data_IF_651338077064
#
_entry.id   IF_651338077064
#
_cell.length_a   1.000
_cell.length_b   1.000
_cell.length_c   1.000
_cell.angle_alpha   90.00
_cell.angle_beta   90.00
_cell.angle_gamma   90.00
#
_symmetry.space_group_name_H-M   'P 1'
#
loop_
_entity.id
_entity.type
_entity.pdbx_description
1 polymer ?
#
# COMPACT_ATOMS: atom_id res chain seq x y z
N UNK A 1 -28.93 -5.30 30.23
CA UNK A 1 -27.58 -5.71 29.65
C UNK A 1 -28.47 -5.68 28.18
N UNK A 2 -27.70 -4.76 27.62
CA UNK A 2 -28.45 -4.88 25.95
C UNK A 2 -28.05 -6.03 25.53
N UNK A 3 -29.27 -6.67 24.94
CA UNK A 3 -28.97 -7.42 24.26
C UNK A 3 -29.19 -7.94 22.75
N UNK A 4 -28.26 -7.26 22.68
CA UNK A 4 -27.70 -6.44 21.33
C UNK A 4 -26.35 -7.26 20.54
N UNK A 5 -26.45 -8.11 19.31
CA UNK A 5 -25.71 -9.04 19.19
C UNK A 5 -24.59 -8.50 18.51
N UNK A 6 -23.24 -9.30 18.68
CA UNK A 6 -22.15 -8.86 18.95
C UNK A 6 -21.87 -8.74 17.00
N UNK A 7 -21.61 -7.15 17.36
CA UNK A 7 -20.92 -6.71 15.82
C UNK A 7 -22.33 -5.94 15.26
N UNK A 8 -22.80 -5.01 15.49
CA UNK A 8 -24.30 -4.71 15.47
C UNK A 8 -23.55 -3.26 14.88
N UNK A 9 -22.78 -2.96 15.10
CA UNK A 9 -21.92 -1.88 14.85
C UNK A 9 -21.16 -1.71 13.70
N UNK A 10 -20.67 -3.31 13.18
CA UNK A 10 -19.73 -3.35 12.06
C UNK A 10 -20.51 -3.45 10.56
N UNK A 11 -19.89 -3.04 9.87
CA UNK A 11 -20.07 -2.91 8.36
C UNK A 11 -19.04 -4.08 7.66
N UNK A 12 -19.11 -4.87 7.42
CA UNK A 12 -18.19 -6.17 6.79
C UNK A 12 -18.64 -5.90 5.49
N UNK A 13 -17.81 -5.22 4.58
CA UNK A 13 -17.30 -5.27 3.01
C UNK A 13 -16.57 -6.35 2.75
N UNK A 14 -17.48 -7.55 1.77
CA UNK A 14 -16.44 -8.76 1.02
C UNK A 14 -16.36 -8.58 -0.32
N UNK A 15 -14.88 -8.03 -0.52
CA UNK A 15 -14.69 -8.44 -2.02
C UNK A 15 -14.09 -9.74 -2.36
N UNK A 16 -15.21 -10.41 -2.96
CA UNK A 16 -15.04 -12.00 -3.60
C UNK A 16 -14.16 -11.94 -4.92
N UNK A 17 -13.41 -10.87 -5.27
CA UNK A 17 -12.56 -10.85 -6.41
C UNK A 17 -11.46 -10.93 -5.62
N UNK A 18 -11.35 -10.54 -4.79
CA UNK A 18 -9.82 -10.67 -3.88
C UNK A 18 -9.44 -12.20 -3.48
N UNK A 19 -8.60 -13.25 -3.89
CA UNK A 19 -8.42 -14.74 -3.84
C UNK A 19 -9.27 -15.43 -4.59
N UNK A 20 -10.43 -15.12 -5.25
CA UNK A 20 -10.98 -16.29 -5.91
C UNK A 20 -10.37 -16.75 -7.50
N UNK A 21 -8.93 -16.15 -7.67
CA UNK A 21 -8.20 -17.05 -8.14
C UNK A 21 -7.30 -17.98 -7.73
N UNK A 22 -7.38 -17.65 -6.62
CA UNK A 22 -6.47 -19.07 -5.96
C UNK A 22 -7.50 -19.91 -5.25
N UNK A 23 -8.53 -20.35 -5.70
CA UNK A 23 -9.41 -21.05 -4.94
C UNK A 23 -9.38 -21.20 -3.32
N UNK A 24 -9.52 -19.66 -2.82
CA UNK A 24 -9.46 -19.60 -1.47
C UNK A 24 -11.21 -19.84 -0.45
N UNK A 25 -11.73 -20.48 0.37
CA UNK A 25 -12.73 -20.46 0.40
C UNK A 25 -13.81 -19.49 0.83
N UNK A 26 -14.61 -19.64 0.67
CA UNK A 26 -15.28 -18.00 0.87
C UNK A 26 -15.54 -18.17 2.86
N UNK A 27 -14.65 -16.73 3.58
CA UNK A 27 -14.94 -16.57 4.47
C UNK A 27 -16.10 -15.71 5.51
N UNK A 28 -17.29 -15.07 4.37
CA UNK A 28 -18.07 -14.80 4.71
C UNK A 28 -19.12 -15.69 6.00
N UNK A 29 -19.08 -17.05 5.57
CA UNK A 29 -19.75 -17.81 7.19
C UNK A 29 -18.98 -17.79 8.15
N UNK A 30 -17.75 -17.74 8.22
CA UNK A 30 -17.27 -17.30 9.42
C UNK A 30 -17.20 -16.04 10.04
N UNK A 31 -17.07 -14.97 9.68
CA UNK A 31 -17.52 -13.69 9.79
C UNK A 31 -19.09 -13.13 10.25
N UNK A 32 -20.00 -13.86 9.57
CA UNK A 32 -21.73 -13.93 10.39
C UNK A 32 -21.70 -14.96 11.38
N UNK A 33 -20.97 -15.82 11.41
CA UNK A 33 -20.86 -16.46 12.55
C UNK A 33 -20.71 -16.10 13.91
N UNK A 34 -19.38 -15.09 13.95
CA UNK A 34 -18.85 -14.89 14.57
C UNK A 34 -19.08 -13.39 15.12
N UNK A 35 -20.08 -12.61 14.43
CA UNK A 35 -20.48 -11.58 13.79
C UNK A 35 -21.86 -11.62 13.88
N UNK A 36 -22.97 -12.09 14.52
CA UNK A 36 -24.45 -12.15 14.33
C UNK A 36 -25.13 -10.81 13.90
N UNK A 37 -24.45 -9.98 14.51
CA UNK A 37 -24.83 -8.67 14.65
C UNK A 37 -24.43 -7.72 13.40
N UNK A 38 -23.39 -8.33 12.95
CA UNK A 38 -22.89 -7.41 11.41
C UNK A 38 -23.93 -7.15 10.42
N UNK A 39 -23.72 -6.24 9.75
CA UNK A 39 -24.15 -6.14 8.42
C UNK A 39 -22.99 -6.76 7.61
N UNK A 40 -23.29 -7.19 6.25
CA UNK A 40 -22.14 -7.93 5.75
C UNK A 40 -22.87 -7.92 4.18
N UNK A 41 -21.82 -6.65 3.67
CA UNK A 41 -22.42 -6.64 2.29
C UNK A 41 -21.24 -7.44 1.56
N UNK A 42 -21.88 -8.33 0.26
CA UNK A 42 -20.56 -8.71 -0.90
C UNK A 42 -20.73 -7.64 -1.72
N UNK A 43 -19.42 -7.07 -1.85
CA UNK A 43 -19.33 -6.25 -3.14
C UNK A 43 -19.69 -6.94 -4.60
N UNK A 44 -20.48 -6.67 -5.38
CA UNK A 44 -21.01 -6.69 -6.70
C UNK A 44 -19.83 -6.19 -7.54
N UNK A 45 -20.12 -6.66 -9.34
CA UNK A 45 -19.06 -6.65 -9.79
C UNK A 45 -19.03 -4.90 -10.32
N UNK A 46 -20.07 -4.06 -10.07
CA UNK A 46 -20.71 -2.61 -10.30
C UNK A 46 -20.65 -1.58 -9.26
N UNK A 47 -20.56 -2.60 -8.07
CA UNK A 47 -20.49 -1.74 -7.00
C UNK A 47 -19.09 -1.34 -6.61
N UNK A 48 -18.78 -0.04 -5.87
CA UNK A 48 -17.63 -0.10 -5.43
C UNK A 48 -17.50 -0.24 -3.87
N UNK A 49 -16.03 -0.10 -3.19
CA UNK A 49 -16.40 -0.07 -1.63
C UNK A 49 -16.85 1.34 -1.38
N UNK A 50 -16.13 2.66 -2.01
CA UNK A 50 -16.75 3.61 -1.96
C UNK A 50 -18.46 3.49 -1.71
N UNK A 51 -19.18 3.28 -2.67
CA UNK A 51 -20.41 3.28 -2.75
C UNK A 51 -21.13 2.71 -2.38
N UNK A 52 -20.33 1.67 -1.53
CA UNK A 52 -21.23 1.12 -0.32
C UNK A 52 -20.93 1.57 1.05
N UNK A 53 -19.68 2.01 1.44
CA UNK A 53 -19.52 2.93 2.55
C UNK A 53 -20.14 4.64 2.85
N UNK A 54 -19.97 5.05 1.80
CA UNK A 54 -20.75 6.32 1.77
C UNK A 54 -22.20 6.04 2.18
N UNK A 55 -22.52 4.92 1.43
CA UNK A 55 -24.79 4.99 1.69
C UNK A 55 -24.76 4.27 3.34
N UNK A 56 -23.89 3.28 3.67
CA UNK A 56 -24.13 2.83 4.80
C UNK A 56 -23.77 4.08 5.98
N UNK A 57 -22.90 4.63 5.60
CA UNK A 57 -22.43 6.00 6.96
C UNK A 57 -23.36 7.59 6.61
N UNK A 58 -24.61 7.36 5.87
CA UNK A 58 -25.73 8.36 5.63
C UNK A 58 -27.08 7.17 6.19
N UNK A 59 -27.05 6.34 6.70
CA UNK A 59 -27.92 5.54 7.31
C UNK A 59 -28.39 6.50 8.57
N UNK A 60 -29.33 6.23 8.87
CA UNK A 60 -30.23 6.33 10.15
C UNK A 60 -28.96 6.08 11.32
N UNK A 61 -28.81 4.77 11.14
CA UNK A 61 -27.94 4.31 12.02
C UNK A 61 -26.39 3.86 11.08
N UNK A 62 -25.64 4.52 11.38
CA UNK A 62 -24.08 4.35 10.85
C UNK A 62 -23.20 3.10 11.86
N UNK A 63 -22.73 2.30 10.77
CA UNK A 63 -21.56 2.13 11.17
C UNK A 63 -20.55 2.85 12.13
N UNK A 64 -19.87 1.67 13.03
CA UNK A 64 -18.66 2.70 13.91
C UNK A 64 -17.72 1.95 13.36
N UNK A 65 -17.80 0.58 12.87
CA UNK A 65 -16.82 -0.41 12.33
C UNK A 65 -16.74 -0.51 11.03
N UNK A 66 -16.06 -0.16 10.10
CA UNK A 66 -15.22 -0.69 8.56
C UNK A 66 -14.69 -2.21 8.76
N UNK A 67 -15.28 -2.85 8.69
CA UNK A 67 -14.51 -4.39 8.34
C UNK A 67 -14.49 -5.01 7.00
N UNK A 68 -13.21 -5.26 6.58
CA UNK A 68 -12.69 -5.74 4.96
C UNK A 68 -11.96 -7.16 4.78
N UNK A 69 -12.90 -7.70 4.36
CA UNK A 69 -12.86 -9.29 3.82
C UNK A 69 -12.10 -9.10 2.61
N UNK A 70 -11.06 -8.82 2.31
CA UNK A 70 -10.22 -8.52 0.98
C UNK A 70 -8.63 -8.66 0.82
N UNK A 71 -8.02 -8.50 0.16
CA UNK A 71 -6.47 -8.29 -0.36
C UNK A 71 -6.36 -6.67 -0.32
N UNK A 72 -5.38 -7.02 -0.67
CA UNK A 72 -3.99 -5.10 -0.22
C UNK A 72 -4.80 -4.15 -1.11
N UNK A 73 -5.30 -3.82 -2.29
CA UNK A 73 -5.82 -3.13 -2.50
C UNK A 73 -7.57 -2.83 -1.83
N UNK A 74 -7.86 -3.84 -1.34
CA UNK A 74 -9.44 -3.72 -0.84
C UNK A 74 -8.66 -2.99 0.95
N UNK A 75 -7.62 -3.48 1.36
CA UNK A 75 -7.67 -2.90 2.48
C UNK A 75 -7.26 -1.23 2.48
N UNK A 76 -5.93 -1.30 1.84
CA UNK A 76 -5.67 -0.05 1.22
C UNK A 76 -7.18 0.99 1.08
N UNK A 77 -7.71 0.85 0.17
CA UNK A 77 -9.14 1.65 -0.16
C UNK A 77 -10.31 1.54 1.27
N UNK A 78 -10.36 0.97 1.60
CA UNK A 78 -10.98 0.49 3.48
C UNK A 78 -10.25 1.35 4.34
N UNK A 79 -8.74 1.66 4.27
CA UNK A 79 -8.07 2.27 5.75
C UNK A 79 -8.99 3.94 4.73
N UNK A 80 -8.39 4.12 3.94
CA UNK A 80 -9.02 5.27 3.15
C UNK A 80 -10.07 5.83 4.01
N UNK A 81 -11.28 5.20 3.53
CA UNK A 81 -13.03 5.28 3.90
C UNK A 81 -12.56 5.33 5.53
N UNK A 82 -12.25 4.28 6.00
CA UNK A 82 -12.49 4.54 7.57
C UNK A 82 -11.91 5.37 7.89
N UNK A 83 -10.55 6.19 7.65
CA UNK A 83 -10.36 7.69 7.89
C UNK A 83 -11.17 8.73 7.62
N UNK A 84 -11.21 8.49 6.70
CA UNK A 84 -12.57 9.82 6.22
C UNK A 84 -14.03 9.61 6.58
N UNK A 85 -14.22 8.73 7.50
CA UNK A 85 -15.66 8.59 8.08
C UNK A 85 -15.84 8.45 9.48
N UNK A 86 -14.03 8.55 9.93
CA UNK A 86 -13.87 8.48 11.36
C UNK A 86 -14.31 7.23 12.02
N UNK A 87 -14.15 5.84 11.08
CA UNK A 87 -14.47 4.65 11.24
C UNK A 87 -13.13 3.76 12.00
N UNK A 88 -13.38 2.98 12.98
CA UNK A 88 -12.28 1.62 13.11
C UNK A 88 -12.26 0.82 12.13
N UNK A 89 -11.16 0.64 11.74
CA UNK A 89 -11.09 -0.35 10.62
C UNK A 89 -10.21 -1.75 11.15
N UNK A 90 -11.48 -2.97 10.88
CA UNK A 90 -10.91 -4.46 10.70
C UNK A 90 -10.62 -4.95 9.77
N UNK A 91 -9.28 -5.31 10.14
CA UNK A 91 -8.67 -6.15 9.09
C UNK A 91 -8.77 -7.30 8.79
N UNK A 92 -9.48 -7.90 7.84
CA UNK A 92 -9.80 -9.85 7.64
C UNK A 92 -9.28 -10.18 6.10
N UNK A 93 -8.17 -10.54 6.38
CA UNK A 93 -7.17 -10.73 5.13
C UNK A 93 -7.57 -11.58 4.49
N UNK A 94 -7.80 -11.65 2.98
CA UNK A 94 -8.14 -13.08 2.26
C UNK A 94 -7.88 -12.38 0.66
N UNK A 95 -6.45 -11.83 0.67
CA UNK A 95 -5.57 -11.40 -0.80
C UNK A 95 -4.30 -12.67 -0.56
N UNK A 96 -3.15 -12.32 -1.59
CA UNK A 96 -1.98 -13.15 -1.62
C UNK A 96 -1.11 -12.92 -1.08
N UNK A 97 -0.58 -11.56 -0.51
CA UNK A 97 0.34 -11.02 0.04
C UNK A 97 0.16 -10.08 1.46
N UNK A 98 -1.19 -9.54 1.45
CA UNK A 98 -2.00 -9.01 2.65
C UNK A 98 -0.70 -8.32 3.85
N UNK A 99 0.52 -7.13 2.60
CA UNK A 99 1.29 -6.26 3.46
C UNK A 99 1.10 -5.68 4.67
N UNK A 100 0.27 -5.07 4.46
CA UNK A 100 -0.37 -4.47 6.12
C UNK A 100 -0.56 -5.33 6.84
N UNK A 101 -1.50 -6.22 6.64
CA UNK A 101 -2.35 -7.14 7.58
C UNK A 101 -0.97 -8.06 8.29
N UNK A 102 0.15 -8.28 7.60
CA UNK A 102 0.95 -9.03 8.26
C UNK A 102 2.03 -8.38 9.01
N UNK A 103 1.98 -7.05 8.31
CA UNK A 103 2.81 -5.87 9.28
C UNK A 103 2.33 -5.47 10.58
N UNK A 104 0.83 -5.42 10.72
CA UNK A 104 -0.16 -5.79 12.09
C UNK A 104 -0.02 -6.70 12.80
N UNK A 105 -0.38 -7.58 12.19
CA UNK A 105 0.29 -9.00 13.18
C UNK A 105 -1.13 -10.07 12.79
N UNK A 106 -1.83 -9.38 12.08
CA UNK A 106 -3.29 -10.31 11.63
C UNK A 106 -2.97 -10.83 10.29
N UNK A 107 -2.36 -12.11 10.77
CA UNK A 107 -2.38 -13.30 10.06
C UNK A 107 -2.72 -14.06 9.15
N UNK A 108 -4.21 -13.83 9.46
CA UNK A 108 -5.55 -14.61 8.97
C UNK A 108 -6.88 -14.05 9.43
N UNK A 109 -7.96 -14.03 8.65
CA UNK A 109 -9.38 -13.80 8.51
C UNK A 109 -9.68 -14.35 10.48
N UNK A 110 -9.04 -15.12 10.98
CA UNK A 110 -9.25 -15.64 12.18
C UNK A 110 -8.64 -15.15 13.59
N UNK A 111 -7.28 -14.20 13.35
CA UNK A 111 -6.22 -13.48 13.97
C UNK A 111 -7.88 -12.15 14.15
N UNK A 112 -7.96 -11.36 12.46
CA UNK A 112 -8.37 -10.10 12.73
C UNK A 112 -10.22 -10.88 13.82
N UNK A 113 -10.52 -11.61 13.25
CA UNK A 113 -12.22 -11.78 14.05
C UNK A 113 -11.25 -11.75 15.72
N UNK A 114 -10.89 -12.72 16.09
CA UNK A 114 -9.96 -12.38 17.55
C UNK A 114 -9.71 -11.09 18.06
N UNK A 115 -8.76 -10.03 17.50
CA UNK A 115 -8.39 -8.76 17.79
C UNK A 115 -10.08 -8.31 17.74
N UNK A 116 -10.82 -7.94 17.16
CA UNK A 116 -12.32 -7.73 17.17
C UNK A 116 -13.21 -7.93 18.50
N UNK A 117 -12.87 -9.37 18.55
CA UNK A 117 -13.39 -9.74 19.70
C UNK A 117 -12.66 -9.79 21.52
N UNK A 118 -11.40 -9.69 21.20
CA UNK A 118 -10.44 -8.56 22.20
C UNK A 118 -11.03 -7.56 22.33
N UNK A 119 -11.40 -6.60 21.72
CA UNK A 119 -11.57 -4.84 21.81
C UNK A 119 -10.19 -3.78 21.82
N UNK A 120 -9.03 -4.69 20.90
CA UNK A 120 -7.99 -3.94 20.94
C UNK A 120 -7.98 -3.52 19.86
N UNK A 121 -8.17 -1.94 19.93
CA UNK A 121 -8.31 -0.98 19.08
C UNK A 121 -6.77 -0.11 19.50
N UNK A 122 -6.18 -0.15 18.28
CA UNK A 122 -4.77 0.87 18.88
C UNK A 122 -5.07 1.53 17.40
N UNK A 123 -4.29 3.35 17.81
CA UNK A 123 -3.91 3.93 16.70
C UNK A 123 -2.78 3.62 15.56
N UNK A 124 -2.87 3.54 14.42
CA UNK A 124 -2.00 3.39 13.55
C UNK A 124 -1.61 4.57 12.84
N UNK A 125 -0.31 4.92 12.64
CA UNK A 125 0.05 6.05 11.64
C UNK A 125 -0.08 5.22 10.51
N UNK A 126 -0.13 6.70 9.39
CA UNK A 126 -0.48 6.51 7.75
C UNK A 126 0.34 7.94 7.62
N UNK A 127 0.16 7.44 6.21
CA UNK A 127 0.37 9.08 5.22
C UNK A 127 -0.66 9.34 4.34
N UNK A 128 -0.35 10.58 4.23
CA UNK A 128 -1.35 11.33 3.14
C UNK A 128 -0.45 11.59 1.67
N UNK A 129 -0.95 11.24 0.87
CA UNK A 129 -0.34 12.08 -0.62
C UNK A 129 -1.54 12.74 -1.07
N UNK A 130 -0.63 14.01 -1.21
CA UNK A 130 -1.83 14.76 -2.43
C UNK A 130 -1.34 15.83 -3.86
N UNK A 131 -1.60 15.11 -4.63
CA UNK A 131 -1.51 15.98 -5.47
C UNK A 131 -1.98 17.72 -6.52
N UNK A 132 -0.58 18.53 -6.38
CA UNK A 132 -1.51 20.05 -7.00
C UNK A 132 -2.32 20.08 -5.87
N UNK A 133 -2.20 19.89 -4.41
CA UNK A 133 -3.02 20.47 -3.91
C UNK A 133 -4.67 19.67 -3.71
N UNK A 134 -4.78 18.84 -4.57
CA UNK A 134 -6.14 17.75 -4.53
C UNK A 134 -6.09 17.12 -3.05
N UNK A 135 -7.36 16.52 -3.52
CA UNK A 135 -7.96 15.62 -2.06
C UNK A 135 -6.41 14.54 -1.49
N UNK A 136 -6.43 14.41 -0.34
CA UNK A 136 -5.53 13.25 0.20
C UNK A 136 -5.73 11.99 -0.15
N UNK A 137 -5.09 11.55 -0.19
CA UNK A 137 -5.41 10.02 -0.23
C UNK A 137 -4.68 9.66 0.82
N UNK A 138 -5.21 8.53 1.65
CA UNK A 138 -4.60 7.76 2.40
C UNK A 138 -3.45 6.24 2.32
N UNK A 139 -2.26 6.51 2.83
CA UNK A 139 -0.97 5.42 2.18
C UNK A 139 -1.05 4.88 3.66
N UNK A 140 -1.09 3.67 3.83
CA UNK A 140 -0.53 2.54 4.52
C UNK A 140 0.66 1.82 4.40
N UNK A 141 1.36 1.90 3.28
CA UNK A 141 2.82 0.95 3.39
C UNK A 141 3.70 2.35 2.73
N UNK A 142 3.62 2.66 1.29
CA UNK A 142 4.16 3.37 0.78
C UNK A 142 3.66 4.12 -0.92
N UNK A 143 4.37 4.85 -1.02
CA UNK A 143 4.03 6.21 -2.21
C UNK A 143 5.53 5.60 -3.07
N UNK A 144 5.62 5.46 -4.44
CA UNK A 144 6.24 5.55 -5.43
C UNK A 144 6.48 5.95 -6.85
N UNK A 145 7.40 6.56 -7.47
CA UNK A 145 7.32 7.46 -8.54
C UNK A 145 8.34 7.06 -9.38
N UNK A 146 8.66 6.75 -10.56
CA UNK A 146 9.38 6.79 -11.36
C UNK A 146 9.86 5.46 -12.27
N UNK A 147 10.83 4.54 -12.50
CA UNK A 147 11.07 3.20 -13.40
C UNK A 147 10.54 1.59 -12.32
N UNK A 148 9.81 2.23 -10.88
CA UNK A 148 9.05 1.48 -10.11
C UNK A 148 8.01 0.72 -10.08
N UNK A 149 7.05 1.83 -10.44
CA UNK A 149 5.55 1.40 -10.65
C UNK A 149 5.43 0.50 -12.10
N UNK A 150 6.47 0.84 -13.22
CA UNK A 150 6.42 -0.12 -14.14
C UNK A 150 6.60 -1.28 -14.14
N UNK A 151 7.22 -2.03 -12.55
CA UNK A 151 8.50 -3.16 -12.50
C UNK A 151 6.85 -4.26 -11.50
N UNK A 152 5.99 -3.05 -11.20
CA UNK A 152 4.94 -3.70 -10.20
C UNK A 152 3.64 -3.90 -11.07
N UNK A 153 3.60 -3.45 -11.87
CA UNK A 153 2.22 -3.44 -12.71
C UNK A 153 2.61 -4.80 -13.34
N UNK A 154 3.83 -5.81 -14.08
CA UNK A 154 3.98 -6.46 -14.60
C UNK A 154 4.08 -7.69 -13.84
N UNK A 155 4.36 -7.66 -12.83
CA UNK A 155 4.64 -9.05 -11.78
C UNK A 155 2.90 -9.14 -11.57
N UNK A 156 1.61 -7.73 -11.44
CA UNK A 156 0.11 -8.74 -11.10
C UNK A 156 -0.23 -9.27 -11.92
N UNK A 157 0.15 -9.33 -13.38
CA UNK A 157 -0.53 -9.80 -14.97
C UNK A 157 -0.17 -11.31 -14.93
N UNK A 158 1.01 -11.60 -14.04
CA UNK A 158 2.00 -13.23 -14.42
C UNK A 158 1.98 -14.12 -12.97
N UNK A 159 1.41 -13.99 -12.19
CA UNK A 159 1.31 -15.23 -11.35
C UNK A 159 0.18 -16.35 -12.43
N UNK A 160 0.18 -16.57 -13.00
CA UNK A 160 0.35 -17.98 -13.76
C UNK A 160 1.11 -18.17 -15.48
N UNK A 161 1.82 -19.03 -14.82
CA UNK A 161 2.17 -20.01 -16.00
C UNK A 161 4.20 -19.11 -16.97
N UNK A 162 4.90 -19.79 -16.74
CA UNK A 162 5.22 -20.80 -17.63
C UNK A 162 6.21 -19.93 -18.80
N UNK A 163 7.47 -19.22 -18.98
CA UNK A 163 8.53 -19.55 -19.82
C UNK A 163 8.89 -17.77 -19.49
N UNK A 164 10.25 -18.24 -18.30
CA UNK A 164 10.93 -17.37 -18.12
C UNK A 164 12.05 -16.39 -18.98
N UNK A 165 11.74 -16.89 -20.70
CA UNK A 165 12.32 -16.12 -21.38
C UNK A 165 11.33 -14.72 -22.07
N UNK A 166 9.84 -15.32 -21.98
CA UNK A 166 9.25 -14.38 -21.93
C UNK A 166 8.86 -12.79 -20.77
N UNK A 167 9.28 -13.79 -19.63
CA UNK A 167 9.21 -12.59 -18.55
C UNK A 167 10.56 -11.43 -18.39
N UNK A 168 11.59 -12.19 -18.94
CA UNK A 168 12.84 -11.78 -19.49
C UNK A 168 12.66 -10.55 -20.71
N UNK A 169 12.32 -10.86 -21.58
CA UNK A 169 12.13 -9.73 -22.70
C UNK A 169 11.17 -9.02 -22.42
N UNK A 170 9.83 -8.91 -21.78
CA UNK A 170 8.89 -7.78 -21.60
C UNK A 170 9.80 -7.12 -20.14
N UNK A 171 10.21 -7.72 -19.27
CA UNK A 171 11.17 -6.77 -17.96
C UNK A 171 12.26 -5.72 -19.44
N UNK A 172 12.85 -6.65 -19.92
CA UNK A 172 13.98 -5.84 -21.13
C UNK A 172 13.42 -4.39 -21.77
N UNK A 173 11.95 -5.06 -22.46
CA UNK A 173 11.40 -3.61 -23.04
C UNK A 173 11.01 -2.46 -22.17
N UNK A 174 10.48 -2.75 -20.84
CA UNK A 174 10.34 -2.04 -19.94
C UNK A 174 10.93 -1.53 -18.96
N UNK A 175 12.23 -2.02 -19.02
CA UNK A 175 13.81 -1.74 -19.07
C UNK A 175 14.37 -0.49 -19.78
N UNK A 176 13.81 -1.06 -21.12
CA UNK A 176 14.14 0.09 -22.20
C UNK A 176 13.08 1.19 -22.80
N UNK A 177 11.92 1.56 -21.78
CA UNK A 177 11.15 2.61 -21.73
C UNK A 177 11.18 3.77 -20.75
N UNK A 178 11.95 2.95 -18.98
CA UNK A 178 11.78 3.70 -18.22
C UNK A 178 12.55 4.97 -18.61
N UNK A 179 12.06 6.66 -18.31
CA UNK A 179 13.54 7.41 -18.58
C UNK A 179 13.66 8.39 -16.99
N UNK A 180 14.72 8.65 -16.73
CA UNK A 180 15.18 9.03 -15.62
C UNK A 180 13.97 10.50 -15.70
N UNK A 181 13.65 10.64 -14.39
CA UNK A 181 12.50 11.46 -13.79
C UNK A 181 13.32 13.40 -13.07
N UNK A 182 13.13 14.10 -13.72
CA UNK A 182 13.86 15.33 -13.56
C UNK A 182 12.86 15.72 -12.19
N UNK A 183 12.99 15.80 -10.67
CA UNK A 183 12.46 16.40 -9.64
C UNK A 183 13.40 17.39 -9.07
N UNK A 184 12.15 18.58 -8.38
CA UNK A 184 13.17 19.74 -7.69
C UNK A 184 12.36 19.09 -6.04
N UNK A 185 13.81 19.07 -5.09
CA UNK A 185 13.08 19.78 -3.84
C UNK A 185 13.71 20.62 -3.09
N UNK A 186 13.05 21.80 -2.41
CA UNK A 186 13.77 22.62 -1.25
C UNK A 186 15.08 23.22 -2.33
N UNK A 187 14.41 23.69 -3.01
CA UNK A 187 14.71 24.22 -4.55
C UNK A 187 15.94 23.97 -5.43
N UNK A 188 16.48 22.35 -5.18
CA UNK A 188 17.42 21.95 -5.51
C UNK A 188 17.07 20.76 -6.98
N UNK A 189 17.85 21.00 -7.72
CA UNK A 189 17.17 20.14 -9.12
C UNK A 189 17.73 18.74 -9.01
N UNK A 190 17.50 17.79 -9.35
CA UNK A 190 17.58 16.35 -9.69
C UNK A 190 17.04 15.47 -10.58
N UNK A 191 18.03 14.72 -11.01
CA UNK A 191 17.60 13.64 -11.96
C UNK A 191 17.70 11.90 -10.95
N UNK A 192 16.34 11.50 -11.39
CA UNK A 192 16.13 10.12 -10.17
C UNK A 192 15.23 9.54 -11.55
N UNK A 193 15.84 7.57 -10.75
CA UNK A 193 15.55 6.19 -11.38
C UNK A 193 14.00 6.25 -10.48
N UNK A 194 13.98 6.57 -8.93
CA UNK A 194 12.98 6.43 -8.81
C UNK A 194 12.81 7.71 -7.36
N UNK A 195 11.71 7.45 -7.07
CA UNK A 195 11.75 8.12 -5.55
C UNK A 195 10.52 7.26 -4.50
N UNK A 196 11.06 6.55 -3.25
CA UNK A 196 9.72 5.81 -2.75
C UNK A 196 9.51 6.49 -1.19
N UNK A 197 8.44 6.07 -1.27
CA UNK A 197 8.42 7.19 -0.09
C UNK A 197 7.25 5.98 1.39
N UNK A 198 8.58 5.47 2.20
CA UNK A 198 7.83 4.18 2.52
C UNK A 198 6.85 4.56 4.38
N UNK A 199 6.15 4.43 4.71
CA UNK A 199 5.62 4.64 5.69
C UNK A 199 6.73 4.39 7.50
N UNK A 200 6.84 5.20 8.39
CA UNK A 200 7.34 4.53 9.64
C UNK A 200 8.92 3.93 9.54
N UNK A 201 9.49 4.39 10.38
CA UNK A 201 11.49 3.90 10.19
C UNK A 201 11.44 2.55 9.58
N UNK A 202 12.02 2.54 8.38
CA UNK A 202 12.52 1.59 7.79
C UNK A 202 13.87 0.91 7.73
N UNK A 203 13.50 -0.53 7.46
CA UNK A 203 15.12 -1.35 7.74
C UNK A 203 15.83 -0.61 6.48
N UNK A 204 17.06 0.12 7.38
CA UNK A 204 18.29 0.63 6.12
C UNK A 204 18.77 0.00 5.56
N UNK A 205 18.80 -1.19 5.07
CA UNK A 205 19.80 -1.97 4.42
C UNK A 205 18.84 -2.79 3.36
N UNK A 206 17.60 -2.12 3.19
CA UNK A 206 16.55 -2.46 2.16
C UNK A 206 15.75 -1.17 1.28
N UNK A 207 16.38 -1.05 -0.08
CA UNK A 207 16.49 -0.57 -1.07
C UNK A 207 14.69 0.33 -0.92
N UNK A 208 14.04 -0.85 -0.92
CA UNK A 208 12.22 -0.93 -0.74
C UNK A 208 11.66 -2.33 -0.15
N UNK A 209 10.73 -1.53 0.98
CA UNK A 209 10.32 -2.36 1.85
C UNK A 209 9.13 -2.29 1.55
N UNK A 210 8.04 -3.16 0.97
CA UNK A 210 6.74 -3.21 0.61
C UNK A 210 6.18 -3.63 2.13
N UNK A 211 6.84 -4.00 3.11
CA UNK A 211 6.13 -3.53 4.18
C UNK A 211 6.84 -3.02 5.26
N UNK A 212 5.99 -2.24 6.30
CA UNK A 212 6.55 -1.52 7.30
C UNK A 212 6.66 -2.17 8.55
N UNK A 213 7.63 -1.85 9.07
CA UNK A 213 8.54 -1.96 10.25
C UNK A 213 7.91 -1.79 11.39
N UNK A 214 7.39 -0.75 11.53
CA UNK A 214 6.88 -0.10 12.54
C UNK A 214 5.06 0.60 12.43
N UNK A 215 4.36 0.22 13.25
CA UNK A 215 2.71 1.07 12.70
C UNK A 215 2.23 2.28 13.55
N UNK A 216 3.36 2.57 14.12
CA UNK A 216 2.95 3.83 15.33
C UNK A 216 3.87 5.36 15.28
N UNK A 217 4.62 4.69 14.10
CA UNK A 217 6.14 6.06 14.09
C UNK A 217 5.73 6.90 12.50
N UNK A 218 5.55 8.30 13.00
CA UNK A 218 4.97 9.23 11.67
C UNK A 218 5.86 9.73 11.47
N UNK A 219 6.54 8.84 10.66
CA UNK A 219 7.81 9.70 9.74
C UNK A 219 7.52 8.85 8.45
N UNK A 220 8.36 9.99 7.31
CA UNK A 220 8.16 9.35 6.11
C UNK A 220 9.48 8.76 5.61
N UNK A 221 9.90 7.18 5.29
CA UNK A 221 10.93 6.90 4.52
C UNK A 221 11.04 7.07 3.32
N UNK A 222 12.08 8.31 3.16
CA UNK A 222 11.84 8.68 1.77
C UNK A 222 13.34 7.90 0.97
N UNK A 223 13.35 7.44 -0.15
CA UNK A 223 14.73 7.02 -0.95
C UNK A 223 14.50 7.31 -1.98
N UNK A 224 15.48 7.94 -2.23
CA UNK A 224 15.90 8.37 -3.78
C UNK A 224 16.59 8.10 -4.57
N UNK A 225 16.81 7.23 -5.68
CA UNK A 225 17.63 6.32 -6.96
C UNK A 225 18.18 7.84 -8.02
N UNK A 226 19.17 8.56 -7.65
CA UNK A 226 19.73 9.40 -8.43
C UNK A 226 20.45 8.77 -9.56
N UNK A 227 20.18 9.55 -10.68
CA UNK A 227 20.53 9.00 -12.06
C UNK A 227 21.88 9.41 -12.13
N UNK A 228 23.17 8.83 -11.71
CA UNK A 228 24.13 8.92 -11.38
C UNK A 228 24.89 7.90 -12.42
N UNK A 229 24.44 6.76 -12.48
CA UNK A 229 24.89 5.71 -13.25
C UNK A 229 24.28 4.90 -14.40
N UNK A 230 25.06 4.10 -14.52
CA UNK A 230 24.32 3.28 -16.39
C UNK A 230 22.49 2.80 -15.92
N UNK A 231 21.91 2.89 -16.44
CA UNK A 231 20.26 2.25 -16.44
C UNK A 231 20.16 0.86 -15.97
N UNK A 232 21.67 -0.24 -16.45
CA UNK A 232 21.53 -1.40 -16.00
C UNK A 232 21.51 -1.68 -14.22
N UNK A 233 22.14 -0.73 -13.69
CA UNK A 233 22.27 -0.35 -12.23
C UNK A 233 21.33 -0.19 -11.61
N UNK A 234 20.50 1.02 -12.25
CA UNK A 234 19.20 1.15 -11.80
C UNK A 234 18.11 0.16 -11.54
N UNK A 235 18.46 -0.33 -12.65
CA UNK A 235 17.44 -1.59 -12.30
C UNK A 235 17.65 -2.96 -11.76
N UNK A 236 19.13 -2.96 -11.31
CA UNK A 236 20.26 -4.01 -10.21
C UNK A 236 19.22 -3.81 -9.10
N UNK A 237 18.99 -2.18 -8.73
CA UNK A 237 18.26 -1.89 -7.11
C UNK A 237 17.21 -2.32 -7.03
N UNK A 238 16.27 -2.32 -8.44
CA UNK A 238 14.80 -3.01 -8.38
C UNK A 238 14.83 -4.75 -7.76
N UNK A 239 15.67 -5.10 -7.29
CA UNK A 239 15.66 -6.83 -6.96
C UNK A 239 15.31 -6.83 -5.56
N UNK A 240 14.53 -7.43 -5.93
CA UNK A 240 13.36 -7.53 -4.46
C UNK A 240 13.81 -9.02 -3.41
N UNK A 241 14.96 -9.57 -4.07
CA UNK A 241 15.14 -11.27 -3.31
C UNK A 241 16.53 -10.99 -2.76
N UNK A 242 16.77 -11.65 -1.63
CA UNK A 242 18.11 -11.75 -1.18
C UNK A 242 18.59 -12.68 -1.90
N UNK A 243 18.46 -13.48 -2.79
CA UNK A 243 19.28 -14.25 -3.72
C UNK A 243 19.72 -13.21 -4.34
N UNK A 244 18.66 -12.59 -5.25
CA UNK A 244 18.94 -11.50 -6.52
C UNK A 244 19.84 -10.69 -6.15
N UNK A 245 19.95 -10.43 -5.00
CA UNK A 245 20.85 -9.13 -4.55
C UNK A 245 22.16 -9.69 -4.02
N UNK A 246 22.66 -10.73 -4.10
CA UNK A 246 23.56 -11.24 -3.36
C UNK A 246 24.24 -11.64 -4.51
N UNK A 247 23.65 -11.85 -5.84
CA UNK A 247 24.17 -12.20 -7.44
C UNK A 247 24.55 -10.87 -7.72
N UNK A 248 23.58 -10.03 -7.99
CA UNK A 248 23.76 -8.97 -8.66
C UNK A 248 25.25 -8.01 -7.32
N UNK A 249 25.47 -7.84 -6.49
CA UNK A 249 26.49 -7.83 -5.67
C UNK A 249 27.71 -8.22 -6.01
N UNK A 250 27.80 -9.38 -6.52
CA UNK A 250 28.89 -10.37 -6.69
C UNK A 250 29.32 -10.08 -8.06
N UNK A 251 28.17 -9.86 -8.93
CA UNK A 251 28.52 -9.35 -10.13
C UNK A 251 28.76 -7.70 -10.36
N UNK A 252 29.20 -7.20 -9.10
CA UNK A 252 29.31 -5.77 -9.55
C UNK A 252 28.42 -4.55 -10.15
N UNK A 253 26.91 -5.15 -10.32
CA UNK A 253 26.10 -4.56 -10.85
C UNK A 253 24.88 -4.01 -10.31
N UNK A 254 25.27 -3.55 -8.60
CA UNK A 254 24.57 -2.92 -8.03
C UNK A 254 24.77 -1.41 -7.99
N UNK A 255 24.16 -0.61 -7.53
CA UNK A 255 24.40 0.90 -7.82
C UNK A 255 25.42 1.42 -6.73
N UNK A 256 26.20 2.22 -6.53
CA UNK A 256 26.62 2.30 -5.45
C UNK A 256 25.69 3.06 -4.47
N UNK A 257 26.51 3.14 -2.87
CA UNK A 257 25.55 3.36 -2.00
C UNK A 257 25.42 5.07 -1.93
N UNK A 258 26.26 5.96 -2.95
CA UNK A 258 26.38 7.39 -3.11
C UNK A 258 25.11 7.83 -4.22
N UNK A 259 24.67 6.43 -4.89
CA UNK A 259 23.45 7.15 -5.73
C UNK A 259 22.07 6.55 -5.25
N UNK A 260 21.85 6.15 -3.52
CA UNK A 260 20.81 6.16 -2.91
C UNK A 260 20.85 6.95 -1.83
N UNK A 261 19.91 7.93 -1.99
CA UNK A 261 19.90 9.12 -0.92
C UNK A 261 18.76 8.67 0.29
N UNK A 262 18.82 8.49 1.38
CA UNK A 262 17.81 8.24 2.38
C UNK A 262 17.44 9.62 3.58
N UNK A 263 16.18 10.00 3.74
CA UNK A 263 16.08 10.69 4.31
C UNK A 263 14.83 10.68 5.12
N UNK A 264 14.59 11.24 6.10
CA UNK A 264 13.45 10.82 7.15
C UNK A 264 12.68 12.34 7.50
N UNK A 265 11.42 12.03 6.96
CA UNK A 265 11.07 13.16 6.91
C UNK A 265 9.40 13.12 7.42
N UNK A 266 8.93 14.38 7.65
CA UNK A 266 6.93 14.32 8.44
C UNK A 266 6.66 14.59 7.51
N UNK A 267 7.06 15.52 6.51
CA UNK A 267 6.28 16.67 5.62
C UNK A 267 7.58 16.49 4.23
N UNK A 268 7.22 15.60 3.32
CA UNK A 268 7.85 15.39 2.34
C UNK A 268 7.43 16.05 1.20
N UNK A 269 7.76 16.91 0.35
CA UNK A 269 7.35 17.71 -0.69
C UNK A 269 8.68 17.66 -2.33
N UNK A 270 8.06 17.04 -3.03
CA UNK A 270 8.43 17.19 -4.43
C UNK A 270 7.82 17.59 -5.85
N UNK A 271 8.27 18.58 -6.33
CA UNK A 271 8.24 18.93 -8.16
C UNK A 271 8.52 18.49 -8.90
N UNK A 272 7.48 17.55 -9.83
CA UNK A 272 8.31 16.72 -10.98
C UNK A 272 8.08 17.36 -12.10
N UNK A 273 9.10 17.85 -12.65
CA UNK A 273 9.72 18.53 -13.72
C UNK A 273 8.38 18.33 -15.11
N UNK A 274 7.68 19.43 -16.07
CA UNK A 274 7.51 18.60 -16.88
C UNK A 274 8.13 18.05 -18.04
N UNK A 275 7.42 17.33 -18.78
CA UNK A 275 8.01 16.94 -20.13
C UNK A 275 9.51 15.50 -19.81
N UNK A 276 9.28 15.18 -18.47
CA UNK A 276 10.17 13.92 -17.41
C UNK A 276 9.18 13.32 -16.31
N UNK A 277 7.82 14.22 -16.76
CA UNK A 277 6.78 13.29 -15.61
C UNK A 277 6.45 12.20 -16.04
N UNK A 278 6.62 10.84 -15.58
CA UNK A 278 5.46 9.46 -15.72
C UNK A 278 4.16 9.71 -15.53
N UNK A 279 3.59 8.90 -15.97
CA UNK A 279 1.89 8.88 -16.78
C UNK A 279 1.51 8.22 -15.26
N UNK A 280 2.21 7.66 -14.34
CA UNK A 280 1.46 7.52 -13.41
C UNK A 280 2.09 7.39 -11.85
N UNK A 281 1.69 7.50 -10.72
CA UNK A 281 2.87 6.98 -9.71
C UNK A 281 1.45 6.26 -8.70
N UNK A 282 2.37 5.34 -7.82
CA UNK A 282 1.77 4.29 -7.15
C UNK A 282 1.59 4.44 -5.68
N UNK A 283 0.16 3.75 -5.00
CA UNK A 283 0.29 3.46 -3.29
C UNK A 283 -0.02 2.95 -3.52
N UNK A 284 0.14 1.66 -2.02
CA UNK A 284 0.06 0.91 -1.61
C UNK A 284 -0.43 -0.37 -2.88
N UNK A 285 0.17 -0.52 -4.20
CA UNK A 285 -0.18 -1.14 -5.25
C UNK A 285 -0.96 -0.81 -6.10
N UNK A 286 -1.98 0.39 -6.03
CA UNK A 286 -2.57 0.99 -6.54
C UNK A 286 -2.28 1.91 -7.45
N UNK A 287 -2.55 2.09 -8.31
CA UNK A 287 -1.82 3.03 -9.33
C UNK A 287 -2.80 4.38 -9.78
N UNK A 288 -2.79 5.65 -9.98
CA UNK A 288 -2.83 6.82 -9.91
C UNK A 288 -1.83 7.68 -11.43
N UNK A 289 -3.27 7.82 -12.48
CA UNK A 289 -2.64 8.57 -13.61
C UNK A 289 -2.06 10.22 -13.30
N UNK A 290 -1.61 10.40 -14.22
CA UNK A 290 -1.07 11.97 -13.51
C UNK A 290 -0.64 12.36 -15.39
N UNK A 291 -0.73 13.82 -15.16
CA UNK A 291 -0.47 14.51 -16.34
C UNK A 291 0.92 14.37 -16.67
N UNK A 292 1.39 14.57 -17.87
CA UNK A 292 2.24 15.00 -18.53
C UNK A 292 3.10 16.90 -18.24
N UNK A 293 2.41 17.24 -17.48
CA UNK A 293 2.62 18.45 -17.52
C UNK A 293 3.53 19.09 -16.07
N UNK A 294 3.52 17.56 -15.44
CA UNK A 294 5.03 17.82 -14.21
C UNK A 294 3.71 18.30 -12.84
N UNK A 295 4.04 17.93 -11.91
CA UNK A 295 3.21 18.03 -10.53
C UNK A 295 3.63 18.44 -9.56
N UNK A 296 3.25 18.51 -8.45
CA UNK A 296 3.62 18.54 -6.90
C UNK A 296 3.24 17.36 -6.12
N UNK A 297 3.79 16.66 -5.65
CA UNK A 297 3.25 15.79 -4.85
C UNK A 297 4.46 16.16 -3.24
N UNK A 298 2.94 16.15 -2.78
CA UNK A 298 3.41 16.33 -0.82
C UNK A 298 2.81 14.81 -0.53
N UNK A 299 3.70 14.39 0.69
CA UNK A 299 3.54 13.05 1.30
C UNK A 299 3.82 13.31 2.88
N UNK A 300 2.48 13.07 3.91
CA UNK A 300 3.02 13.96 5.11
C UNK A 300 2.46 12.63 5.91
N UNK A 301 3.19 12.65 6.95
CA UNK A 301 3.01 11.33 7.88
C UNK A 301 1.78 12.04 9.15
N UNK A 302 0.72 11.09 9.18
CA UNK A 302 -0.01 11.05 10.01
C UNK A 302 0.13 10.72 11.57
N UNK A 303 0.22 11.31 12.62
CA UNK A 303 0.36 10.26 14.06
C UNK A 303 -1.30 9.79 13.91
N UNK A 304 -1.44 8.44 14.36
CA UNK A 304 -3.07 8.18 14.74
C UNK A 304 -3.74 8.55 13.86
N UNK A 305 -3.24 8.12 12.86
CA UNK A 305 -4.50 8.46 11.53
C UNK A 305 -5.59 7.58 11.15
N UNK A 306 -5.46 6.18 11.75
CA UNK A 306 -5.92 4.80 11.91
C UNK A 306 -6.40 4.68 12.91
N UNK A 307 -7.57 4.42 13.51
CA UNK A 307 -7.88 3.44 14.46
C UNK A 307 -7.92 2.25 13.94
N UNK A 308 -7.37 0.99 14.58
CA UNK A 308 -7.13 -0.39 13.88
C UNK A 308 -7.39 -1.22 14.97
N UNK A 309 -8.13 -2.38 14.32
CA UNK A 309 -8.43 -3.53 15.76
C UNK A 309 -6.84 -4.72 15.51
N UNK A 310 -6.22 -4.53 16.46
CA UNK A 310 -4.78 -5.45 16.14
C UNK A 310 -4.84 -6.68 16.94
N UNK A 311 -3.88 -7.77 17.46
CA UNK A 311 -3.71 -8.94 18.11
C UNK A 311 -3.55 -8.10 19.39
N UNK A 312 -3.13 -8.97 20.91
CA UNK A 312 -2.36 -8.71 21.67
C UNK A 312 -0.85 -8.16 20.96
N UNK A 313 -0.17 -7.31 21.59
CA UNK A 313 1.23 -7.27 21.27
C UNK A 313 1.72 -8.49 22.17
N UNK A 314 2.66 -9.39 21.46
CA UNK A 314 3.46 -10.37 22.00
C UNK A 314 4.03 -9.99 23.35
N UNK A 315 4.02 -10.03 24.63
CA UNK A 315 4.82 -9.84 25.33
C UNK A 315 6.01 -9.58 25.33
#
# INVERSE_FOLDING_TARGET
MSDTPIGSEVLVVANARSGASLGRPDRVPDVQRRMPGATVHRLGEDETLDDVVTAAVADDSPPRVLAILGGDGSVSRAAHLARRHDLTLLVLPNGTFNHFARSAGIDDVDAGLDAYRAGHVRPVAVAEVSVDGGDPITVLNAVSLGAYPEFLAERERRTSLGKWWGGAVAAWREVHGAHPVDVVRGGKRARVWSVFAGVGRNDPDHIATMQRATLHDAVIDVRVHHARGSRLRAIASLAFGRNTVKVLRALRVMPPASDLERILDEDFELEVAAGSAPDIWVHDGELEEVGADGFRMRVRAVADGLRVYLPAADG
#
